data_IF_406188779463
#
_entry.id   IF_406188779463
#
_cell.length_a   1.000
_cell.length_b   1.000
_cell.length_c   1.000
_cell.angle_alpha   90.00
_cell.angle_beta   90.00
_cell.angle_gamma   90.00
#
_symmetry.space_group_name_H-M   'P 1'
#
loop_
_entity.id
_entity.type
_entity.pdbx_description
1 polymer ?
#
# COMPACT_ATOMS: atom_id res chain seq x y z
N UNK A 1 -1.50 11.98 3.79
CA UNK A 1 -0.95 13.78 4.29
C UNK A 1 0.40 13.84 4.02
N UNK A 2 0.94 14.62 3.28
CA UNK A 2 2.22 14.63 2.68
C UNK A 2 3.22 15.30 3.61
N UNK A 3 4.10 14.97 4.32
CA UNK A 3 4.68 15.90 5.84
C UNK A 3 5.98 16.46 4.85
N UNK A 4 6.20 17.72 5.02
CA UNK A 4 7.06 18.46 4.17
C UNK A 4 8.60 18.09 4.77
N UNK A 5 9.10 17.17 5.56
CA UNK A 5 9.75 16.91 6.30
C UNK A 5 10.01 15.08 6.13
N UNK A 6 10.77 14.37 5.68
CA UNK A 6 10.84 13.15 5.56
C UNK A 6 11.67 12.00 6.23
N UNK A 7 11.28 12.19 7.56
CA UNK A 7 11.37 10.73 8.81
C UNK A 7 10.24 10.27 8.74
N UNK A 8 10.53 9.17 8.93
CA UNK A 8 9.78 8.10 9.84
C UNK A 8 8.94 8.47 10.88
N UNK A 9 7.23 7.98 10.42
CA UNK A 9 6.11 8.69 11.79
C UNK A 9 6.52 8.09 12.42
N UNK A 10 6.32 8.35 13.37
CA UNK A 10 6.21 6.55 14.55
C UNK A 10 5.00 6.92 15.14
N UNK A 11 3.76 5.67 15.15
CA UNK A 11 2.61 5.66 15.45
C UNK A 11 2.71 5.33 16.86
N UNK A 12 3.36 4.27 17.23
CA UNK A 12 3.85 3.83 18.17
C UNK A 12 4.81 3.70 19.19
N UNK A 13 5.29 4.42 20.37
CA UNK A 13 6.40 4.20 20.92
C UNK A 13 6.44 3.50 21.66
N UNK A 14 7.68 2.50 21.87
CA UNK A 14 8.30 1.69 23.27
C UNK A 14 7.57 0.78 22.71
N UNK A 15 8.14 -0.64 23.50
CA UNK A 15 7.72 -1.76 23.67
C UNK A 15 9.53 -2.83 23.70
N UNK A 16 9.14 -4.16 23.74
CA UNK A 16 10.65 -5.21 24.16
C UNK A 16 10.80 -5.46 22.80
N UNK A 17 9.88 -5.44 21.69
CA UNK A 17 10.36 -5.87 20.84
C UNK A 17 11.15 -5.27 19.18
N UNK A 18 11.36 -5.70 18.26
CA UNK A 18 11.71 -5.04 17.37
C UNK A 18 10.61 -4.03 16.42
N UNK A 19 11.32 -3.34 16.13
CA UNK A 19 10.01 -2.18 15.43
C UNK A 19 9.86 -2.36 14.45
N UNK A 20 8.35 -2.14 13.71
CA UNK A 20 7.68 -2.86 12.66
C UNK A 20 7.33 -1.10 11.57
N UNK A 21 7.99 -1.32 10.79
CA UNK A 21 7.88 -0.40 9.43
C UNK A 21 6.60 -1.02 8.22
N UNK A 22 5.90 -0.15 8.19
CA UNK A 22 4.79 -0.05 7.50
C UNK A 22 4.91 0.86 6.38
N UNK A 23 4.41 0.50 4.96
CA UNK A 23 4.88 1.34 4.04
C UNK A 23 3.38 1.90 3.45
N UNK A 24 3.25 3.21 3.03
CA UNK A 24 2.00 3.64 2.61
C UNK A 24 0.84 2.25 1.65
N UNK A 25 -0.04 2.76 1.62
CA UNK A 25 -0.70 2.12 0.34
C UNK A 25 -0.10 2.45 -1.19
N UNK A 26 -0.35 2.22 -1.95
CA UNK A 26 -0.83 2.78 -3.36
C UNK A 26 -1.20 4.02 -3.66
N UNK A 27 -2.04 4.75 -2.83
CA UNK A 27 -2.45 5.97 -2.54
C UNK A 27 -2.17 6.62 -1.83
N UNK A 28 -0.85 6.30 -1.68
CA UNK A 28 0.25 7.31 -0.40
C UNK A 28 -0.80 7.21 0.96
N UNK A 29 -1.76 6.42 1.38
CA UNK A 29 -2.56 6.41 2.40
C UNK A 29 -1.86 5.52 3.74
N UNK A 30 -1.73 6.35 4.52
CA UNK A 30 -1.08 5.26 5.68
C UNK A 30 -1.51 5.04 7.03
N UNK A 31 -3.22 5.87 6.97
CA UNK A 31 -4.10 5.69 7.96
C UNK A 31 -4.30 3.97 8.15
N UNK A 32 -4.30 3.36 7.67
CA UNK A 32 -4.36 1.53 7.56
C UNK A 32 -3.49 0.96 8.73
N UNK A 33 -2.37 1.50 8.57
CA UNK A 33 -0.85 1.27 10.03
C UNK A 33 -1.50 2.00 11.11
N UNK A 34 -1.89 3.21 11.11
CA UNK A 34 -2.31 3.40 12.17
C UNK A 34 -3.73 3.36 13.15
N UNK A 35 -4.73 2.55 12.26
CA UNK A 35 -5.65 2.06 12.94
C UNK A 35 -5.18 0.50 12.71
N UNK A 36 -4.42 -0.05 12.54
CA UNK A 36 -4.07 -1.58 12.74
C UNK A 36 -3.40 -1.28 14.16
N UNK A 37 -2.35 -0.49 14.01
CA UNK A 37 -1.22 -0.47 15.57
C UNK A 37 -2.07 -0.39 16.58
N UNK A 38 -3.24 0.71 16.80
CA UNK A 38 -4.47 0.09 17.81
C UNK A 38 -4.58 -1.28 18.35
N UNK A 39 -5.07 -2.12 17.29
CA UNK A 39 -5.34 -3.42 18.01
C UNK A 39 -4.45 -4.51 17.73
N UNK A 40 -2.88 -4.12 17.39
CA UNK A 40 -1.83 -5.24 17.42
C UNK A 40 -1.53 -5.01 19.29
N UNK A 41 -1.33 -6.25 19.27
CA UNK A 41 -0.75 -6.70 21.02
C UNK A 41 0.47 -6.66 21.10
N UNK A 42 1.49 -7.10 19.72
CA UNK A 42 2.73 -7.48 20.22
C UNK A 42 3.61 -6.11 20.53
N UNK A 43 4.28 -6.13 21.69
CA UNK A 43 4.96 -5.05 22.40
C UNK A 43 5.83 -4.41 21.73
N UNK A 44 6.08 -3.70 20.63
CA UNK A 44 6.69 -3.16 18.98
C UNK A 44 6.43 -1.97 19.20
N UNK A 45 7.77 -1.15 18.78
CA UNK A 45 6.99 0.13 18.45
C UNK A 45 6.40 0.37 16.86
N UNK A 46 6.35 0.72 16.06
CA UNK A 46 5.16 1.20 15.15
C UNK A 46 5.33 2.49 14.21
N UNK A 47 5.89 2.14 13.06
CA UNK A 47 6.25 3.16 12.45
C UNK A 47 5.95 3.22 10.84
N UNK A 48 5.89 4.46 10.14
CA UNK A 48 5.39 4.45 9.00
C UNK A 48 6.33 5.26 8.00
N UNK A 49 6.80 4.55 6.68
CA UNK A 49 7.77 5.20 5.89
C UNK A 49 6.70 5.80 5.12
N UNK A 50 6.98 7.15 5.57
CA UNK A 50 6.03 8.35 3.92
C UNK A 50 6.62 8.34 2.93
N UNK A 51 5.91 8.51 1.20
CA UNK A 51 6.19 8.89 0.45
C UNK A 51 7.25 10.23 0.41
N UNK A 52 7.65 10.42 -0.61
CA UNK A 52 8.62 11.69 -0.38
C UNK A 52 7.85 12.97 -0.92
N UNK A 53 8.28 14.54 0.00
CA UNK A 53 7.22 15.20 0.40
C UNK A 53 7.08 15.57 -1.24
N UNK A 54 5.58 16.99 -1.55
CA UNK A 54 5.35 17.41 -2.44
C UNK A 54 6.41 18.37 -2.76
N UNK A 55 6.88 18.30 -4.45
CA UNK A 55 7.63 18.93 -5.44
C UNK A 55 9.24 18.29 -4.94
N UNK A 56 9.40 17.06 -4.34
CA UNK A 56 10.61 16.40 -4.44
C UNK A 56 10.49 15.74 -5.84
N UNK A 57 11.47 15.67 -6.70
CA UNK A 57 11.50 14.59 -7.72
C UNK A 57 10.96 13.19 -7.22
N UNK A 58 10.12 12.65 -8.65
CA UNK A 58 9.42 11.40 -8.45
C UNK A 58 10.74 10.12 -8.72
N UNK A 59 10.57 9.19 -8.00
CA UNK A 59 11.58 8.11 -8.27
C UNK A 59 11.16 7.54 -9.41
N UNK A 60 12.23 7.04 -9.76
CA UNK A 60 12.61 6.57 -11.24
C UNK A 60 12.07 5.45 -11.39
N UNK A 61 12.14 4.61 -10.35
CA UNK A 61 11.92 3.17 -10.20
C UNK A 61 11.27 2.64 -9.06
N UNK A 62 10.65 1.48 -8.75
CA UNK A 62 10.13 1.63 -7.38
C UNK A 62 11.53 0.96 -6.27
N UNK A 63 12.58 0.30 -6.96
CA UNK A 63 13.54 0.46 -6.58
C UNK A 63 14.33 1.41 -5.99
N UNK A 64 14.55 2.69 -6.92
CA UNK A 64 15.05 3.92 -6.34
C UNK A 64 14.06 4.27 -5.42
N UNK A 65 12.71 4.20 -5.17
CA UNK A 65 11.91 4.66 -3.99
C UNK A 65 12.29 3.62 -2.72
N UNK A 66 12.23 2.57 -3.06
CA UNK A 66 13.26 1.86 -1.51
C UNK A 66 14.33 2.20 -1.24
N UNK A 67 14.95 2.40 -2.18
CA UNK A 67 16.64 3.31 -1.59
C UNK A 67 16.67 4.14 -0.92
N UNK A 68 15.26 5.22 -1.51
CA UNK A 68 15.42 6.43 -0.45
C UNK A 68 14.78 6.06 0.80
N UNK A 69 13.98 5.02 1.17
CA UNK A 69 13.26 4.48 2.53
C UNK A 69 14.14 4.14 3.47
N UNK A 70 15.22 2.82 2.90
CA UNK A 70 16.25 2.64 3.64
C UNK A 70 16.94 3.45 4.65
N UNK A 71 17.09 4.84 4.46
CA UNK A 71 17.68 5.42 5.32
C UNK A 71 16.87 6.06 6.36
N UNK A 72 15.69 6.50 5.79
CA UNK A 72 14.78 6.23 7.18
C UNK A 72 14.79 5.41 7.97
N UNK A 73 14.51 3.93 7.54
CA UNK A 73 14.42 2.85 8.59
C UNK A 73 15.66 2.87 9.53
N UNK A 74 17.05 3.01 9.18
CA UNK A 74 18.20 2.67 9.81
C UNK A 74 18.21 4.03 10.52
N UNK A 75 17.77 4.96 10.44
CA UNK A 75 17.74 6.06 11.39
C UNK A 75 16.89 6.07 12.74
N UNK A 76 16.21 4.68 13.08
CA UNK A 76 15.67 4.28 13.90
C UNK A 76 16.10 3.04 14.15
N UNK A 77 16.48 1.90 13.60
CA UNK A 77 17.01 0.34 13.86
C UNK A 77 18.14 0.76 12.64
N UNK A 78 19.12 0.80 13.48
CA UNK A 78 20.65 1.12 12.37
C UNK A 78 20.87 -0.43 12.16
N UNK A 79 20.64 -1.27 12.43
CA UNK A 79 20.98 -2.67 12.15
C UNK A 79 19.60 -3.72 12.17
N UNK A 80 19.61 -4.61 11.52
CA UNK A 80 18.66 -6.24 10.99
C UNK A 80 18.68 -6.62 12.39
N UNK A 81 17.56 -7.65 13.12
CA UNK A 81 16.82 -7.89 11.85
C UNK A 81 15.76 -6.94 11.39
N UNK A 82 15.04 -6.72 10.28
CA UNK A 82 13.94 -5.61 10.14
C UNK A 82 12.51 -6.38 9.74
N UNK A 83 11.73 -5.76 10.35
CA UNK A 83 10.05 -6.34 10.08
C UNK A 83 9.70 -4.95 9.57
N UNK A 84 9.10 -5.37 8.24
CA UNK A 84 8.34 -4.95 6.87
C UNK A 84 6.84 -5.16 6.50
N UNK A 85 6.00 -4.11 6.16
CA UNK A 85 4.41 -4.75 6.44
C UNK A 85 4.31 -3.35 5.13
N UNK A 86 3.57 -4.18 4.29
CA UNK A 86 2.59 -2.97 3.34
C UNK A 86 1.03 -3.51 2.83
N UNK A 87 0.14 -2.85 3.16
CA UNK A 87 -0.97 -2.88 2.16
C UNK A 87 -1.50 -2.88 0.76
N UNK A 88 -2.34 -3.79 0.17
CA UNK A 88 -2.47 -3.33 -0.85
C UNK A 88 -1.51 -3.01 -2.24
N UNK A 89 -1.03 -2.36 -3.14
CA UNK A 89 0.06 -2.01 -3.80
C UNK A 89 1.25 -1.60 -3.24
N UNK A 90 0.86 -0.88 -2.21
CA UNK A 90 2.03 -0.76 -1.15
C UNK A 90 3.07 -1.56 -0.57
N UNK A 91 2.22 -3.04 -0.58
CA UNK A 91 3.20 -4.44 -0.55
C UNK A 91 4.47 -4.76 -1.49
N UNK A 92 4.11 -4.51 -2.15
CA UNK A 92 5.17 -4.53 -3.36
C UNK A 92 6.35 -3.68 -3.24
N UNK A 93 6.23 -2.17 -2.79
CA UNK A 93 7.39 -1.58 -2.00
C UNK A 93 7.66 -2.01 -0.81
N UNK A 94 7.29 -2.62 -0.23
CA UNK A 94 7.45 -3.28 1.25
C UNK A 94 8.38 -4.71 1.14
N UNK A 95 8.57 -5.30 -0.16
CA UNK A 95 9.09 -6.07 -0.72
C UNK A 95 10.04 -5.78 -1.41
N UNK A 96 9.63 -4.42 -2.12
CA UNK A 96 11.22 -3.94 -2.56
C UNK A 96 12.16 -3.58 -1.44
N UNK A 97 11.98 -2.70 -0.54
CA UNK A 97 12.58 -2.36 0.63
C UNK A 97 13.36 -3.88 1.08
N UNK A 98 12.58 -4.96 1.15
CA UNK A 98 13.01 -6.01 2.16
C UNK A 98 14.26 -6.67 1.44
N UNK A 99 14.13 -7.06 -0.49
CA UNK A 99 14.93 -7.14 -1.68
C UNK A 99 16.02 -6.47 -1.32
N UNK A 100 15.85 -4.89 -1.40
CA UNK A 100 17.49 -3.80 -1.36
C UNK A 100 18.13 -4.04 0.77
N UNK A 101 17.37 -4.40 1.57
CA UNK A 101 18.12 -4.69 2.48
C UNK A 101 18.70 -5.90 2.39
N UNK A 102 18.34 -6.46 2.05
CA UNK A 102 18.98 -8.70 1.69
C UNK A 102 19.97 -7.98 0.82
N UNK A 103 20.38 -7.04 -0.08
CA UNK A 103 21.39 -7.28 -0.94
C UNK A 103 22.08 -6.12 -0.26
N UNK A 104 21.68 -5.87 0.24
CA UNK A 104 23.11 -5.03 1.66
C UNK A 104 23.67 -5.57 2.39
N UNK A 105 23.43 -6.95 2.82
CA UNK A 105 23.65 -8.21 3.58
C UNK A 105 23.14 -8.14 5.16
N UNK A 106 21.81 -7.11 5.11
CA UNK A 106 20.84 -6.57 6.09
C UNK A 106 19.92 -7.98 6.24
N UNK A 107 19.48 -8.46 7.64
CA UNK A 107 18.57 -9.33 7.89
C UNK A 107 16.97 -8.87 7.99
N UNK A 108 16.23 -9.30 7.21
CA UNK A 108 14.96 -9.25 7.87
C UNK A 108 14.06 -10.72 7.77
N UNK A 109 13.68 -10.30 9.40
CA UNK A 109 12.82 -11.37 9.52
C UNK A 109 11.10 -11.77 9.51
N UNK A 110 10.31 -10.79 9.29
CA UNK A 110 9.25 -10.32 9.02
C UNK A 110 9.08 -9.71 7.28
N UNK A 111 8.13 -10.29 6.78
CA UNK A 111 7.82 -9.50 5.59
C UNK A 111 6.25 -9.60 5.76
N UNK A 112 5.45 -8.59 5.61
CA UNK A 112 4.00 -8.91 6.22
C UNK A 112 3.07 -8.21 4.84
N UNK A 113 2.57 -8.62 3.93
CA UNK A 113 1.60 -8.26 2.93
C UNK A 113 0.20 -8.48 3.39
N UNK A 114 -0.46 -7.00 3.47
CA UNK A 114 -1.99 -7.45 3.69
C UNK A 114 -2.88 -6.72 2.47
N UNK A 115 -3.22 -8.06 1.99
CA UNK A 115 -4.06 -8.05 0.45
C UNK A 115 -3.29 -7.27 -0.75
N UNK A 116 -2.29 -7.61 -0.96
CA UNK A 116 -1.37 -7.49 -1.85
C UNK A 116 -1.52 -7.90 -3.47
N UNK A 117 -1.49 -7.28 -4.40
CA UNK A 117 -1.64 -8.05 -5.63
C UNK A 117 -0.29 -8.14 -6.34
N UNK A 118 -0.25 -9.20 -6.88
CA UNK A 118 0.95 -9.30 -7.83
C UNK A 118 1.31 -7.83 -8.56
N UNK A 119 2.15 -7.42 -9.10
CA UNK A 119 3.22 -6.30 -10.24
C UNK A 119 2.05 -6.48 -11.19
N UNK A 120 2.35 -7.59 -12.14
CA UNK A 120 1.66 -7.74 -13.52
C UNK A 120 -0.14 -7.41 -13.25
N UNK A 121 -0.52 -7.43 -12.30
CA UNK A 121 -2.08 -7.61 -11.62
C UNK A 121 -2.46 -6.00 -11.26
N UNK A 122 -1.70 -5.37 -11.44
CA UNK A 122 -1.98 -3.61 -11.31
C UNK A 122 -2.40 -3.18 -12.79
N UNK A 123 -3.53 -3.23 -12.96
CA UNK A 123 -4.37 -2.91 -13.94
C UNK A 123 -4.16 -1.94 -14.90
N UNK A 124 -3.01 -1.10 -14.36
CA UNK A 124 -3.20 0.17 -14.87
C UNK A 124 -1.89 0.76 -15.72
N UNK A 125 -1.46 -0.49 -16.21
CA UNK A 125 -0.26 -0.45 -16.86
C UNK A 125 -0.42 0.42 -18.01
N UNK A 126 -1.58 0.65 -19.35
CA UNK A 126 -1.79 1.13 -20.05
C UNK A 126 -3.17 2.06 -20.27
N UNK A 127 -3.24 2.78 -18.77
CA UNK A 127 -4.47 3.55 -19.06
C UNK A 127 -3.57 5.03 -18.77
N UNK A 128 -4.45 6.48 -18.80
CA UNK A 128 -3.71 7.58 -18.46
C UNK A 128 -4.14 8.10 -17.36
N UNK A 129 -3.89 8.80 -16.26
CA UNK A 129 -4.07 9.26 -15.37
C UNK A 129 -5.84 9.67 -14.90
N UNK A 130 -6.03 10.71 -15.73
CA UNK A 130 -7.43 10.58 -15.97
C UNK A 130 -8.52 9.55 -15.65
N UNK A 131 -8.38 8.35 -16.28
CA UNK A 131 -8.90 7.51 -16.50
C UNK A 131 -8.75 6.45 -14.92
N UNK A 132 -7.58 6.27 -14.34
CA UNK A 132 -6.97 5.96 -13.30
C UNK A 132 -7.78 6.68 -12.05
N UNK A 133 -7.66 7.84 -12.14
CA UNK A 133 -8.53 8.81 -11.19
C UNK A 133 -10.08 8.66 -11.39
N UNK A 134 -10.71 8.66 -12.21
CA UNK A 134 -11.86 8.38 -13.04
C UNK A 134 -12.61 6.90 -12.06
N UNK A 135 -12.09 6.05 -12.06
CA UNK A 135 -12.32 4.84 -12.12
C UNK A 135 -11.93 4.50 -10.07
N UNK A 136 -11.33 5.01 -9.82
CA UNK A 136 -10.80 4.86 -8.39
C UNK A 136 -12.27 5.79 -7.86
N UNK A 137 -12.66 6.86 -8.36
CA UNK A 137 -13.47 7.78 -7.41
C UNK A 137 -14.98 6.93 -7.87
N UNK A 138 -15.05 6.09 -8.66
CA UNK A 138 -16.32 5.36 -9.02
C UNK A 138 -16.50 4.03 -7.88
N UNK A 139 -14.66 3.54 -7.27
CA UNK A 139 -14.88 2.51 -6.98
C UNK A 139 -15.10 2.84 -5.29
N UNK A 140 -14.84 4.02 -4.52
CA UNK A 140 -14.96 4.51 -3.45
C UNK A 140 -16.03 5.06 -3.24
N UNK A 141 -17.21 5.50 -4.61
CA UNK A 141 -18.60 5.57 -4.16
C UNK A 141 -19.49 4.06 -3.92
N UNK A 142 -20.45 4.40 -3.26
CA UNK A 142 -21.83 3.57 -3.83
C UNK A 142 -22.38 3.25 -4.79
N UNK A 143 -22.37 1.53 -4.93
CA UNK A 143 -22.64 1.61 -6.45
C UNK A 143 -24.23 2.60 -6.90
N UNK A 144 -24.93 2.95 -6.16
CA UNK A 144 -26.09 3.19 -6.34
C UNK A 144 -25.77 4.73 -6.59
N UNK A 145 -24.75 5.55 -6.65
CA UNK A 145 -24.62 6.63 -6.76
C UNK A 145 -23.29 6.60 -8.48
N UNK A 146 -22.36 5.37 -8.08
CA UNK A 146 -21.79 4.95 -9.25
C UNK A 146 -22.16 6.08 -10.50
N UNK A 147 -23.12 6.09 -10.95
CA UNK A 147 -23.83 6.45 -12.32
C UNK A 147 -23.88 8.11 -12.45
N UNK A 148 -23.25 8.88 -11.18
CA UNK A 148 -23.67 10.11 -10.98
C UNK A 148 -22.32 10.49 -11.73
N UNK A 149 -21.41 9.83 -11.83
CA UNK A 149 -19.43 9.96 -12.83
C UNK A 149 -19.60 9.67 -13.76
N UNK A 150 -20.72 9.12 -14.61
CA UNK A 150 -20.52 8.78 -16.10
C UNK A 150 -20.52 9.70 -17.10
N UNK A 151 -20.17 11.17 -16.10
CA UNK A 151 -20.14 12.81 -16.50
C UNK A 151 -18.65 12.94 -16.61
N UNK A 152 -18.07 12.03 -16.05
CA UNK A 152 -16.62 12.54 -16.17
C UNK A 152 -15.73 11.80 -17.10
N UNK A 153 -15.30 13.36 -17.80
CA UNK A 153 -15.28 12.99 -19.39
C UNK A 153 -13.05 13.13 -19.26
N UNK A 154 -12.86 11.94 -20.29
CA UNK A 154 -11.32 12.12 -20.08
C UNK A 154 -10.04 12.61 -20.53
N UNK A 155 -11.44 13.75 -21.87
CA UNK A 155 -10.92 14.67 -22.46
C UNK A 155 -10.66 15.71 -21.35
N UNK A 156 -11.17 15.70 -20.50
CA UNK A 156 -10.88 17.15 -19.58
C UNK A 156 -9.83 16.87 -18.56
N UNK A 157 -8.92 18.13 -18.44
CA UNK A 157 -7.90 18.31 -17.78
C UNK A 157 -8.08 17.62 -16.29
N UNK A 158 -6.97 17.05 -15.28
CA UNK A 158 -7.19 16.40 -14.07
C UNK A 158 -7.77 17.11 -13.06
N UNK A 159 -7.24 18.52 -12.96
CA UNK A 159 -7.77 19.87 -11.90
C UNK A 159 -9.26 19.63 -12.05
N UNK A 160 -9.74 19.99 -13.54
CA UNK A 160 -11.26 19.99 -14.07
C UNK A 160 -11.76 18.45 -13.11
N UNK A 161 -11.57 17.16 -13.82
CA UNK A 161 -12.22 16.10 -13.15
C UNK A 161 -12.10 16.20 -11.52
N UNK A 162 -11.27 16.51 -11.01
CA UNK A 162 -11.32 16.44 -9.31
C UNK A 162 -12.21 17.37 -8.97
N UNK A 163 -12.79 18.74 -9.20
CA UNK A 163 -13.57 19.84 -9.08
C UNK A 163 -14.84 19.48 -9.44
N UNK A 164 -14.88 18.03 -10.45
CA UNK A 164 -16.41 18.00 -10.74
C UNK A 164 -16.58 16.89 -9.55
N UNK A 165 -15.75 15.61 -9.44
CA UNK A 165 -15.98 14.63 -8.46
C UNK A 165 -16.41 15.38 -7.16
N UNK A 166 -15.49 16.50 -7.34
CA UNK A 166 -16.53 17.22 -5.67
C UNK A 166 -17.73 17.57 -5.69
N UNK A 167 -18.20 18.05 -6.53
CA UNK A 167 -19.47 19.06 -6.77
C UNK A 167 -20.61 17.81 -7.03
N UNK A 168 -19.92 16.39 -7.19
CA UNK A 168 -20.34 15.45 -7.28
C UNK A 168 -21.08 14.35 -5.95
N UNK A 169 -19.85 14.69 -5.15
CA UNK A 169 -19.96 14.23 -3.26
C UNK A 169 -18.93 13.13 -3.60
N UNK A 170 -18.46 12.90 -4.48
CA UNK A 170 -17.47 11.36 -4.50
C UNK A 170 -15.81 11.90 -4.01
N UNK A 171 -15.72 13.44 -3.53
CA UNK A 171 -14.47 14.13 -3.00
C UNK A 171 -14.64 15.05 -1.74
N UNK A 172 -13.24 14.97 -1.24
CA UNK A 172 -14.06 16.19 -0.12
C UNK A 172 -13.87 17.70 -0.99
N UNK A 173 -14.97 18.53 -0.45
CA UNK A 173 -14.62 20.22 -1.08
C UNK A 173 -14.37 21.01 -0.39
N UNK A 174 -13.09 20.65 0.64
CA UNK A 174 -11.99 21.37 1.12
C UNK A 174 -10.88 20.96 0.91
N UNK A 175 -10.03 20.30 -0.05
CA UNK A 175 -9.06 19.78 -0.64
C UNK A 175 -8.71 20.91 -1.54
N UNK A 176 -7.68 21.42 -1.35
CA UNK A 176 -6.75 21.59 -2.64
C UNK A 176 -6.70 21.23 -3.86
N UNK A 177 -7.28 22.05 -5.24
CA UNK A 177 -6.93 21.52 -6.31
C UNK A 177 -5.85 20.77 -6.96
N UNK A 178 -4.85 22.26 -6.69
CA UNK A 178 -3.80 21.78 -7.36
C UNK A 178 -2.56 21.07 -6.48
N UNK A 179 -3.07 21.15 -5.12
CA UNK A 179 -2.00 19.75 -4.00
C UNK A 179 -2.77 18.72 -4.80
N UNK A 180 -3.81 18.60 -4.76
CA UNK A 180 -4.24 17.31 -4.89
C UNK A 180 -4.30 16.56 -6.62
N UNK A 181 -4.01 17.76 -7.24
CA UNK A 181 -3.18 17.56 -8.77
C UNK A 181 -2.14 16.71 -8.73
N UNK A 182 -1.13 17.18 -8.14
CA UNK A 182 0.31 16.62 -7.74
C UNK A 182 0.44 15.72 -7.31
N UNK A 183 -0.82 15.18 -5.52
CA UNK A 183 -0.80 14.25 -5.01
C UNK A 183 -1.15 12.55 -6.48
N UNK A 184 -2.08 12.96 -7.22
CA UNK A 184 -2.53 12.11 -8.03
C UNK A 184 -1.73 11.51 -8.94
N UNK A 185 -0.56 12.80 -9.61
CA UNK A 185 0.83 12.74 -10.21
C UNK A 185 1.22 11.65 -9.75
N UNK A 186 1.80 11.69 -8.31
CA UNK A 186 2.81 11.11 -7.61
C UNK A 186 2.02 9.32 -7.51
N UNK A 187 0.59 9.38 -7.51
CA UNK A 187 -0.06 8.05 -7.11
C UNK A 187 0.18 6.98 -8.43
N UNK A 188 -0.40 8.08 -9.57
CA UNK A 188 -0.59 7.64 -11.33
C UNK A 188 1.11 6.73 -10.83
N UNK A 189 2.16 7.67 -11.05
CA UNK A 189 3.39 7.24 -10.93
C UNK A 189 3.93 6.22 -10.39
N UNK A 190 3.70 5.95 -9.19
CA UNK A 190 3.67 4.64 -8.34
C UNK A 190 2.87 3.78 -8.90
N UNK A 191 1.99 3.36 -9.52
CA UNK A 191 1.14 2.31 -10.15
C UNK A 191 1.72 2.22 -11.34
N UNK A 192 2.57 2.95 -12.02
CA UNK A 192 3.28 2.65 -13.25
C UNK A 192 4.42 2.06 -12.76
N UNK A 193 5.83 2.50 -12.17
CA UNK A 193 7.39 1.91 -11.82
C UNK A 193 6.40 0.52 -10.65
N UNK A 194 5.54 0.17 -9.78
CA UNK A 194 5.15 -0.56 -8.88
C UNK A 194 4.55 -1.61 -10.11
N UNK A 195 3.80 -1.28 -10.93
CA UNK A 195 3.16 -2.38 -11.99
C UNK A 195 3.98 -2.54 -12.99
N UNK A 196 5.63 -2.13 -13.33
CA UNK A 196 6.65 -2.34 -13.89
C UNK A 196 7.54 -3.41 -12.96
N UNK A 197 7.47 -3.70 -12.22
CA UNK A 197 8.44 -4.07 -10.93
C UNK A 197 8.29 -5.77 -11.09
N UNK A 198 9.60 -6.23 -11.54
CA UNK A 198 9.63 -8.09 -11.77
C UNK A 198 10.60 -8.31 -10.68
N UNK A 199 9.94 -8.50 -9.42
CA UNK A 199 10.74 -9.13 -8.23
C UNK A 199 11.61 -10.39 -8.51
N UNK A 200 12.73 -10.46 -7.97
CA UNK A 200 13.31 -11.88 -7.80
C UNK A 200 12.96 -12.40 -6.30
N UNK A 201 13.30 -13.52 -6.80
CA UNK A 201 13.16 -14.20 -5.00
C UNK A 201 13.82 -13.94 -3.83
N UNK A 202 13.27 -14.10 -3.18
CA UNK A 202 13.83 -13.72 -1.52
C UNK A 202 13.92 -15.27 -0.56
N UNK A 203 15.24 -15.26 -0.17
CA UNK A 203 15.37 -16.18 1.01
C UNK A 203 14.83 -16.02 2.45
N UNK A 204 13.50 -15.79 1.92
CA UNK A 204 12.86 -15.08 3.58
C UNK A 204 11.27 -15.74 2.96
N UNK A 205 10.47 -16.15 4.60
CA UNK A 205 9.21 -16.20 4.32
C UNK A 205 8.67 -15.01 4.40
N UNK A 206 6.99 -14.95 3.47
CA UNK A 206 6.05 -13.77 3.31
C UNK A 206 4.84 -14.67 4.26
N UNK A 207 4.39 -13.48 5.34
CA UNK A 207 3.28 -13.67 5.72
C UNK A 207 2.53 -13.02 4.96
N UNK A 208 1.23 -13.53 4.42
CA UNK A 208 0.39 -13.20 3.85
C UNK A 208 -1.33 -13.13 3.87
N UNK A 209 -1.78 -11.69 4.32
CA UNK A 209 -3.06 -11.89 4.79
C UNK A 209 -3.83 -11.39 3.74
N UNK A 210 -4.89 -12.25 3.40
CA UNK A 210 -5.79 -12.00 2.57
C UNK A 210 -7.32 -11.78 2.81
N UNK A 211 -8.07 -11.15 2.05
CA UNK A 211 -9.58 -10.57 2.20
C UNK A 211 -10.14 -11.78 1.70
N UNK A 212 -10.98 -12.07 2.89
CA UNK A 212 -11.80 -13.90 2.61
C UNK A 212 -12.82 -13.56 1.46
N UNK A 213 -13.30 -12.50 1.24
CA UNK A 213 -14.76 -12.02 0.20
C UNK A 213 -13.68 -10.91 -1.05
N UNK A 214 -13.95 -11.84 -2.01
CA UNK A 214 -13.53 -11.02 -3.65
C UNK A 214 -14.23 -10.34 -3.73
N UNK A 215 -13.90 -9.06 -4.14
CA UNK A 215 -15.05 -7.91 -5.41
C UNK A 215 -15.10 -9.00 -6.23
N UNK A 216 -16.71 -8.59 -6.82
CA UNK A 216 -17.17 -9.18 -7.85
C UNK A 216 -16.26 -9.10 -9.10
N UNK A 217 -15.40 -9.32 -9.40
CA UNK A 217 -14.62 -8.99 -10.76
C UNK A 217 -14.46 -9.42 -11.96
N UNK A 218 -14.59 -9.02 -13.13
CA UNK A 218 -14.62 -9.65 -14.66
C UNK A 218 -12.94 -10.29 -14.83
N UNK A 219 -12.30 -10.02 -13.70
CA UNK A 219 -11.17 -10.53 -13.84
C UNK A 219 -11.11 -11.90 -13.81
N UNK A 220 -9.69 -13.05 -14.46
CA UNK A 220 -9.37 -14.31 -13.39
C UNK A 220 -9.46 -14.48 -12.70
N UNK A 221 -9.80 -15.93 -11.99
CA UNK A 221 -9.44 -16.06 -10.23
C UNK A 221 -8.18 -15.81 -10.29
N UNK A 222 -7.70 -14.73 -9.85
CA UNK A 222 -6.23 -14.88 -9.06
C UNK A 222 -6.31 -15.69 -7.79
N UNK A 223 -5.19 -16.53 -7.80
CA UNK A 223 -5.04 -17.43 -6.06
C UNK A 223 -5.26 -16.87 -4.97
N UNK A 224 -5.18 -17.41 -4.36
CA UNK A 224 -5.69 -16.46 -3.06
C UNK A 224 -4.80 -15.48 -1.99
N UNK A 225 -3.64 -15.48 -3.10
CA UNK A 225 -2.44 -14.50 -2.53
C UNK A 225 -2.46 -13.89 -3.89
N UNK A 226 -2.97 -13.61 -3.90
CA UNK A 226 -3.17 -12.07 -5.54
C UNK A 226 -1.92 -12.67 -6.50
N UNK A 227 -1.69 -13.59 -7.12
CA UNK A 227 -0.89 -14.20 -8.03
C UNK A 227 0.84 -14.38 -7.70
N UNK A 228 0.67 -13.99 -6.44
CA UNK A 228 2.65 -14.07 -6.00
C UNK A 228 3.21 -15.34 -6.04
N UNK A 229 2.30 -16.50 -6.20
CA UNK A 229 2.62 -17.95 -6.25
C UNK A 229 3.05 -18.17 -7.63
N UNK A 230 2.34 -17.65 -8.80
CA UNK A 230 2.97 -17.84 -9.85
C UNK A 230 3.92 -16.78 -10.10
N UNK A 231 4.24 -15.85 -9.53
CA UNK A 231 4.81 -14.73 -10.07
C UNK A 231 6.18 -15.51 -9.70
N UNK A 232 6.20 -16.05 -8.04
CA UNK A 232 7.22 -16.47 -7.30
C UNK A 232 7.39 -17.71 -6.82
N UNK A 233 7.08 -19.08 -7.71
CA UNK A 233 7.15 -20.51 -7.39
C UNK A 233 7.62 -20.90 -6.24
N UNK A 234 9.01 -20.47 -5.81
CA UNK A 234 9.62 -20.92 -4.71
C UNK A 234 9.61 -20.22 -3.54
N UNK A 235 9.16 -18.60 -3.52
CA UNK A 235 8.53 -17.66 -2.32
C UNK A 235 7.91 -18.70 -1.45
N UNK A 236 8.54 -19.22 -0.11
CA UNK A 236 7.61 -19.46 0.95
C UNK A 236 6.88 -18.47 1.42
N UNK A 237 5.15 -18.63 1.03
CA UNK A 237 4.18 -17.82 1.64
C UNK A 237 2.97 -18.32 2.54
N UNK A 238 3.06 -18.12 3.78
CA UNK A 238 2.02 -18.08 4.85
C UNK A 238 0.97 -17.22 4.50
N UNK A 239 0.07 -17.85 4.33
CA UNK A 239 -1.60 -17.38 4.29
C UNK A 239 -2.26 -17.66 4.89
N UNK A 240 -3.42 -16.29 5.59
CA UNK A 240 -4.06 -16.64 6.39
C UNK A 240 -5.22 -15.46 5.97
N UNK A 241 -6.78 -16.24 5.93
CA UNK A 241 -7.65 -15.68 5.68
C UNK A 241 -8.16 -14.72 6.58
N UNK A 242 -8.77 -13.32 6.32
CA UNK A 242 -9.11 -11.94 7.17
C UNK A 242 -10.53 -12.07 6.87
N UNK A 243 -11.41 -12.19 7.16
CA UNK A 243 -12.78 -11.66 7.31
C UNK A 243 -12.78 -10.36 6.36
N UNK A 244 -13.91 -9.90 5.04
CA UNK A 244 -14.55 -9.02 4.61
C UNK A 244 -13.51 -9.11 3.37
N UNK A 245 -13.57 -7.66 2.55
CA UNK A 245 -13.23 -7.66 1.25
C UNK A 245 -11.95 -6.27 1.45
N UNK A 246 -11.09 -6.25 0.10
CA UNK A 246 -10.00 -5.33 0.55
C UNK A 246 -10.23 -4.33 1.33
N UNK A 247 -11.33 -3.72 0.95
CA UNK A 247 -10.93 -2.40 1.80
C UNK A 247 -11.85 -2.69 3.21
N UNK A 248 -12.99 -3.45 3.58
CA UNK A 248 -13.69 -3.84 4.58
C UNK A 248 -12.34 -4.75 5.40
N UNK A 249 -11.60 -5.49 5.29
CA UNK A 249 -11.06 -6.48 6.05
C UNK A 249 -10.21 -4.91 6.65
N UNK A 250 -10.35 -3.78 6.32
CA UNK A 250 -9.24 -2.57 7.18
C UNK A 250 -10.23 -1.64 7.80
N UNK A 251 -11.39 -0.87 6.91
CA UNK A 251 -12.26 0.16 7.93
C UNK A 251 -13.36 -0.97 8.89
N UNK A 252 -13.46 -2.13 8.75
CA UNK A 252 -14.72 -2.51 9.50
C UNK A 252 -13.78 -2.66 11.00
N UNK A 253 -14.11 -2.73 12.10
CA UNK A 253 -13.09 -2.74 13.69
C UNK A 253 -13.16 -4.48 13.75
N UNK A 254 -14.44 -4.88 13.67
CA UNK A 254 -14.04 -6.73 13.45
C UNK A 254 -13.26 -7.44 12.70
N UNK A 255 -13.31 -7.14 11.36
CA UNK A 255 -12.35 -7.58 10.15
C UNK A 255 -10.94 -7.49 10.68
N UNK A 256 -10.48 -5.97 11.27
CA UNK A 256 -9.03 -5.60 11.47
C UNK A 256 -8.65 -6.18 13.12
N UNK A 257 -9.69 -6.54 13.59
CA UNK A 257 -9.53 -7.38 15.08
C UNK A 257 -8.89 -8.41 14.55
N UNK A 258 -9.25 -9.15 13.57
CA UNK A 258 -9.15 -10.87 13.05
C UNK A 258 -7.20 -10.86 12.30
N UNK A 259 -7.45 -9.42 11.44
CA UNK A 259 -6.46 -9.30 11.20
C UNK A 259 -5.08 -8.70 11.82
N UNK A 260 -5.19 -8.27 13.22
CA UNK A 260 -4.36 -7.76 14.13
C UNK A 260 -3.88 -9.01 15.12
N UNK A 261 -4.71 -9.84 15.53
CA UNK A 261 -4.42 -11.41 15.87
C UNK A 261 -3.84 -12.27 15.31
N UNK A 262 -4.04 -12.16 13.45
CA UNK A 262 -2.73 -12.83 12.82
C UNK A 262 -1.77 -12.62 12.46
N UNK A 263 -1.76 -11.20 12.60
CA UNK A 263 -0.47 -10.08 12.78
C UNK A 263 0.14 -10.89 13.59
N UNK A 264 0.09 -10.45 14.86
CA UNK A 264 0.62 -10.80 16.26
C UNK A 264 0.93 -12.01 16.11
N UNK A 265 0.62 -13.32 15.63
CA UNK A 265 0.95 -14.44 15.59
C UNK A 265 2.26 -14.70 14.63
N UNK A 266 2.37 -14.19 13.50
CA UNK A 266 3.38 -14.26 12.48
C UNK A 266 4.45 -12.91 12.88
N UNK A 267 4.42 -12.61 13.57
CA UNK A 267 5.57 -11.57 14.30
C UNK A 267 6.31 -12.14 15.50
N UNK A 268 5.58 -13.57 16.01
CA UNK A 268 5.75 -14.15 17.43
C UNK A 268 6.90 -15.68 16.73
#
# INVERSE_FOLDING_TARGET
>A
MFHPHAGAITVRVGGSELPVFFVPSGLADYSYAISLAQQIRVSCPIHVLPWSAIGDPLPHSIEDMAERMIPLIQAIQPEGPYRIAGYSSGGILAYTIAHALICKEESVEFLGFIDVPAPHDLLYKNKDIKHYFIEHVKAVVSESECHKFDILNKGDELAVLIKKAQKLGGYDLNVDISLETVKWQAIYHFSQIAGAYEPLPLPIKLSYFYAAEREPSHLPQIDMVGGWRELLPDLEICSVSIPGRHVSMMENVSNRKHLAEAFDRALL
#
